data_IF_386397441078
#
_entry.id   IF_386397441078
#
_cell.length_a   1.000
_cell.length_b   1.000
_cell.length_c   1.000
_cell.angle_alpha   90.00
_cell.angle_beta   90.00
_cell.angle_gamma   90.00
#
_symmetry.space_group_name_H-M   'P 1'
#
loop_
_entity.id
_entity.type
_entity.pdbx_description
1 polymer ?
#
# COMPACT_ATOMS: atom_id res chain seq x y z
N UNK A 1 -15.33 7.34 8.91
CA UNK A 1 -14.02 6.44 8.60
C UNK A 1 -14.11 6.05 6.87
N UNK A 2 -13.01 6.60 5.83
CA UNK A 2 -12.40 6.13 4.84
C UNK A 2 -12.72 4.78 4.10
N UNK A 3 -13.66 4.58 2.76
CA UNK A 3 -13.54 3.44 1.88
C UNK A 3 -12.61 2.85 1.96
N UNK A 4 -11.11 4.10 1.46
CA UNK A 4 -9.98 3.61 1.36
C UNK A 4 -9.25 2.81 2.38
N UNK A 5 -8.86 3.03 3.41
CA UNK A 5 -8.45 2.71 4.96
C UNK A 5 -9.09 1.40 5.43
N UNK A 6 -10.16 1.28 5.20
CA UNK A 6 -11.08 -0.58 5.41
C UNK A 6 -10.32 -1.56 3.85
N UNK A 7 -10.16 -0.79 2.66
CA UNK A 7 -9.89 -1.22 1.40
C UNK A 7 -8.55 -1.59 1.75
N UNK A 8 -7.57 -1.09 2.15
CA UNK A 8 -6.32 -1.08 2.54
C UNK A 8 -5.95 -2.17 3.41
N UNK A 9 -6.80 -1.75 4.87
CA UNK A 9 -6.82 -2.85 5.85
C UNK A 9 -7.28 -4.73 5.64
N UNK A 10 -8.07 -4.27 4.20
CA UNK A 10 -8.68 -5.88 3.85
C UNK A 10 -7.12 -6.24 3.13
N UNK A 11 -6.66 -5.43 2.13
CA UNK A 11 -5.83 -6.00 1.81
C UNK A 11 -4.72 -6.62 2.23
N UNK A 12 -4.54 -5.23 3.29
CA UNK A 12 -3.07 -5.97 4.13
C UNK A 12 -3.61 -7.35 4.71
N UNK A 13 -4.86 -7.39 5.62
CA UNK A 13 -5.27 -8.77 6.12
C UNK A 13 -5.20 -10.14 4.86
N UNK A 14 -5.41 -9.73 3.73
CA UNK A 14 -5.15 -11.03 2.83
C UNK A 14 -3.71 -10.91 2.10
N UNK A 15 -2.93 -10.09 2.22
CA UNK A 15 -1.64 -10.35 2.21
C UNK A 15 -1.03 -10.88 3.55
N UNK A 16 -1.90 -11.10 4.55
CA UNK A 16 -1.12 -12.05 5.66
C UNK A 16 -2.08 -13.16 6.10
N UNK A 17 -3.34 -13.07 5.64
CA UNK A 17 -3.77 -14.66 6.04
C UNK A 17 -3.43 -15.84 5.09
N UNK A 18 -3.21 -17.09 6.10
CA UNK A 18 -3.51 -18.11 5.83
C UNK A 18 -4.48 -19.02 6.37
N UNK A 19 -4.91 -19.79 5.56
CA UNK A 19 -5.58 -20.92 6.21
C UNK A 19 -5.15 -21.71 7.52
N UNK A 20 -5.28 -21.15 8.83
CA UNK A 20 -5.06 -22.05 9.68
C UNK A 20 -5.47 -23.66 9.81
N UNK A 21 -5.59 -24.90 9.24
CA UNK A 21 -6.00 -25.70 9.32
C UNK A 21 -6.43 -26.57 7.78
N UNK A 22 -6.36 -27.96 8.13
CA UNK A 22 -6.80 -29.24 6.85
C UNK A 22 -8.00 -28.56 5.71
N UNK A 23 -8.65 -27.10 6.02
CA UNK A 23 -9.89 -26.46 5.37
C UNK A 23 -8.87 -26.51 4.06
N UNK A 24 -9.39 -27.00 2.91
CA UNK A 24 -9.47 -26.31 1.83
C UNK A 24 -10.85 -25.18 1.59
N UNK A 25 -9.81 -24.12 1.79
CA UNK A 25 -10.69 -22.85 1.16
C UNK A 25 -11.50 -23.14 -0.26
N UNK A 26 -12.04 -23.77 -0.79
CA UNK A 26 -13.30 -24.26 -2.16
C UNK A 26 -14.23 -22.93 -1.66
N UNK A 27 -13.58 -21.78 -2.82
CA UNK A 27 -14.99 -20.61 -2.55
C UNK A 27 -14.62 -19.54 -1.90
N UNK A 28 -13.67 -18.68 -2.02
CA UNK A 28 -13.22 -17.57 -1.63
C UNK A 28 -13.04 -16.86 -2.97
N UNK A 29 -13.63 -15.98 -3.54
CA UNK A 29 -13.37 -15.39 -4.80
C UNK A 29 -12.21 -14.31 -4.42
N UNK A 30 -11.05 -14.47 -5.64
CA UNK A 30 -9.75 -13.94 -5.00
C UNK A 30 -9.42 -13.10 -4.57
N UNK A 31 -9.24 -12.54 -2.97
CA UNK A 31 -9.28 -11.20 -2.92
C UNK A 31 -7.66 -10.55 -2.97
N UNK A 32 -7.41 -9.93 -4.01
CA UNK A 32 -6.05 -9.31 -3.92
C UNK A 32 -5.12 -8.69 -3.05
N UNK A 33 -4.09 -9.66 -3.14
CA UNK A 33 -2.85 -8.88 -2.55
C UNK A 33 -2.67 -7.56 -2.86
N UNK A 34 -2.49 -7.05 -3.53
CA UNK A 34 -2.24 -5.65 -3.80
C UNK A 34 -3.57 -4.76 -4.68
N UNK A 35 -3.32 -3.75 -4.39
CA UNK A 35 -4.51 -2.51 -5.07
C UNK A 35 -4.06 -2.09 -6.58
N UNK A 36 -5.11 -1.93 -7.58
CA UNK A 36 -4.82 -1.00 -8.31
C UNK A 36 -5.46 0.35 -8.09
N UNK A 37 -4.80 1.54 -8.68
CA UNK A 37 -4.92 2.67 -8.45
C UNK A 37 -5.45 3.28 -10.16
N UNK A 38 -5.84 4.06 -10.51
CA UNK A 38 -5.84 4.77 -11.77
C UNK A 38 -6.10 6.44 -11.94
N UNK A 39 -5.45 6.96 -13.22
CA UNK A 39 -6.00 8.03 -12.77
C UNK A 39 -7.12 8.34 -13.88
N UNK A 40 -7.86 9.04 -13.49
CA UNK A 40 -9.44 9.17 -14.33
C UNK A 40 -9.49 11.00 -14.40
N UNK A 41 -10.22 10.94 -15.47
CA UNK A 41 -10.72 12.39 -16.17
C UNK A 41 -12.14 12.78 -15.78
N UNK A 42 -12.82 11.78 -16.00
CA UNK A 42 -14.39 11.61 -16.31
C UNK A 42 -14.75 10.43 -15.99
N UNK A 43 -16.21 10.74 -15.73
CA UNK A 43 -16.90 9.38 -15.20
C UNK A 43 -16.99 8.32 -15.82
N UNK A 44 -17.00 8.43 -17.39
CA UNK A 44 -17.04 6.87 -18.61
C UNK A 44 -15.39 6.39 -18.13
N UNK A 45 -14.21 7.00 -18.11
CA UNK A 45 -13.02 6.64 -18.00
C UNK A 45 -13.30 5.86 -16.44
N UNK A 46 -13.76 6.16 -15.82
CA UNK A 46 -13.33 6.00 -14.33
C UNK A 46 -13.76 4.49 -13.94
N UNK A 47 -15.24 4.35 -15.11
CA UNK A 47 -16.17 3.05 -14.74
C UNK A 47 -15.24 2.22 -15.61
N UNK A 48 -14.50 2.61 -17.02
CA UNK A 48 -13.52 1.36 -17.68
C UNK A 48 -12.74 0.89 -17.35
N UNK A 49 -11.76 1.39 -16.46
CA UNK A 49 -11.21 1.09 -15.45
C UNK A 49 -11.63 0.74 -14.37
N UNK A 50 -12.45 0.25 -13.44
CA UNK A 50 -12.93 0.15 -13.16
C UNK A 50 -13.48 -1.30 -13.06
N UNK A 51 -13.77 -1.49 -14.14
CA UNK A 51 -14.61 -3.04 -15.50
C UNK A 51 -13.10 -4.01 -15.23
N UNK A 52 -11.86 -3.15 -15.72
CA UNK A 52 -10.55 -3.63 -15.82
C UNK A 52 -10.16 -4.37 -14.97
N UNK A 53 -10.68 -4.19 -13.50
CA UNK A 53 -10.19 -4.33 -12.14
C UNK A 53 -9.28 -3.45 -11.68
N UNK A 54 -9.49 -2.03 -11.39
CA UNK A 54 -9.28 -0.96 -11.25
C UNK A 54 -9.73 -0.76 -9.90
N UNK A 55 -9.30 -0.68 -8.42
CA UNK A 55 -9.89 -0.78 -7.37
C UNK A 55 -10.24 0.50 -7.00
N UNK A 56 -9.15 1.28 -6.98
CA UNK A 56 -9.42 2.77 -6.25
C UNK A 56 -8.96 3.71 -7.60
N UNK A 57 -9.84 5.13 -7.76
CA UNK A 57 -9.58 6.01 -8.77
C UNK A 57 -8.96 7.53 -8.02
N UNK A 58 -8.35 7.72 -9.14
CA UNK A 58 -7.58 9.09 -8.66
C UNK A 58 -7.99 10.10 -9.52
N UNK A 59 -8.39 11.22 -9.34
CA UNK A 59 -9.08 12.77 -10.31
C UNK A 59 -7.93 14.01 -9.75
N UNK A 60 -7.59 14.47 -10.60
CA UNK A 60 -7.34 15.57 -10.52
C UNK A 60 -8.04 16.79 -9.87
N UNK A 61 -10.06 16.91 -10.11
CA UNK A 61 -10.56 17.63 -10.44
C UNK A 61 -11.45 17.23 -9.17
N UNK A 62 -12.29 18.40 -8.30
CA UNK A 62 -12.90 17.77 -7.55
C UNK A 62 -14.54 17.41 -8.07
N UNK A 63 -14.74 15.97 -8.39
CA UNK A 63 -15.93 16.14 -9.48
C UNK A 63 -16.74 14.63 -8.54
N UNK A 64 -17.95 14.80 -9.03
CA UNK A 64 -18.82 14.38 -8.20
C UNK A 64 -18.77 12.61 -9.32
N UNK A 65 -18.38 11.64 -8.83
CA UNK A 65 -18.45 9.87 -9.21
C UNK A 65 -19.08 8.88 -8.27
N UNK A 66 -19.84 9.20 -9.24
CA UNK A 66 -21.42 8.19 -8.64
C UNK A 66 -20.69 6.48 -8.82
N UNK A 67 -19.24 6.45 -8.13
CA UNK A 67 -18.81 5.26 -7.71
C UNK A 67 -19.53 4.82 -6.46
N UNK A 68 -19.91 4.01 -6.43
CA UNK A 68 -20.90 3.72 -5.26
C UNK A 68 -19.98 2.77 -4.23
N UNK A 69 -19.63 2.22 -4.50
CA UNK A 69 -18.21 1.02 -3.74
C UNK A 69 -17.29 1.46 -3.81
N UNK A 70 -16.34 2.37 -4.77
CA UNK A 70 -15.14 2.34 -5.43
C UNK A 70 -14.05 3.75 -4.63
N UNK A 71 -13.38 4.00 -3.88
CA UNK A 71 -12.99 4.68 -3.24
C UNK A 71 -12.38 5.61 -4.31
N UNK A 72 -12.48 7.03 -4.18
CA UNK A 72 -12.05 8.34 -5.42
C UNK A 72 -11.40 8.94 -4.39
N UNK A 73 -10.03 9.62 -5.12
CA UNK A 73 -9.04 10.50 -4.28
C UNK A 73 -9.13 11.63 -4.82
N UNK A 74 -8.40 12.40 -4.90
CA UNK A 74 -8.25 14.10 -5.42
C UNK A 74 -6.41 14.00 -5.17
N UNK A 75 -5.39 14.41 -6.15
CA UNK A 75 -4.65 14.58 -5.91
C UNK A 75 -4.14 15.84 -5.80
N UNK A 76 -3.70 16.83 -3.98
CA UNK A 76 -3.82 18.37 -4.22
C UNK A 76 -2.45 18.56 -3.65
N UNK A 77 -1.69 19.40 -3.68
CA UNK A 77 -0.40 19.59 -3.63
C UNK A 77 -0.64 20.26 -1.97
N UNK A 78 -1.62 21.62 -1.40
CA UNK A 78 -1.24 21.83 -0.59
C UNK A 78 -2.47 22.45 -0.13
N UNK A 79 -3.86 21.45 0.36
CA UNK A 79 -5.13 21.46 0.72
C UNK A 79 -5.47 22.67 1.38
N UNK A 80 -6.38 23.32 1.36
CA UNK A 80 -7.25 23.86 2.38
C UNK A 80 -8.37 23.70 3.31
N UNK A 81 -8.74 23.91 4.51
CA UNK A 81 -10.00 23.37 5.24
C UNK A 81 -11.07 23.18 3.75
N UNK A 82 -11.13 24.10 2.81
CA UNK A 82 -12.24 24.68 1.76
C UNK A 82 -12.17 23.65 0.94
N UNK A 83 -10.86 23.59 0.23
CA UNK A 83 -10.64 22.12 -0.25
C UNK A 83 -10.93 20.70 0.10
N UNK A 84 -10.66 20.41 1.19
CA UNK A 84 -11.18 19.25 2.12
C UNK A 84 -12.63 19.50 2.43
N UNK A 85 -13.30 20.38 2.86
CA UNK A 85 -15.18 20.18 2.86
C UNK A 85 -15.35 20.35 1.56
N UNK A 86 -14.77 20.66 0.56
CA UNK A 86 -15.56 20.65 -1.01
C UNK A 86 -15.25 18.95 -1.40
N UNK A 87 -14.80 18.28 -1.02
CA UNK A 87 -14.09 17.08 -1.02
C UNK A 87 -14.72 15.90 -0.85
N UNK A 88 -15.02 16.43 0.54
CA UNK A 88 -16.08 15.61 1.44
C UNK A 88 -17.42 15.23 0.97
N UNK A 89 -17.97 17.18 0.50
CA UNK A 89 -19.14 17.28 0.24
C UNK A 89 -19.66 16.45 -1.66
N UNK A 90 -18.42 16.50 -2.06
CA UNK A 90 -18.64 15.57 -3.73
C UNK A 90 -18.33 14.02 -2.79
N UNK A 91 -18.52 13.46 -1.85
CA UNK A 91 -17.91 11.89 -1.76
C UNK A 91 -16.58 11.87 -2.41
N UNK A 92 -15.23 12.46 -2.24
CA UNK A 92 -14.21 11.92 -2.28
C UNK A 92 -13.72 11.86 -0.77
N UNK A 93 -13.38 10.05 -0.79
CA UNK A 93 -13.16 9.49 0.18
C UNK A 93 -11.51 9.86 0.48
N UNK A 94 -10.50 10.43 0.05
CA UNK A 94 -8.88 10.35 0.21
C UNK A 94 -8.04 11.62 -0.78
N UNK A 95 -7.56 12.17 -0.09
CA UNK A 95 -6.85 13.23 -0.51
C UNK A 95 -4.80 13.13 -0.70
N UNK A 96 -4.09 12.99 -1.54
CA UNK A 96 -2.91 13.15 -1.85
C UNK A 96 -2.10 14.05 -0.94
N UNK A 97 -1.63 14.37 -0.57
CA UNK A 97 -1.36 15.95 0.08
C UNK A 97 0.20 15.63 0.06
N UNK A 98 1.15 17.01 -0.34
CA UNK A 98 2.88 17.56 0.48
C UNK A 98 2.39 17.50 1.60
N UNK A 99 2.97 17.55 2.33
CA UNK A 99 3.10 17.72 3.92
C UNK A 99 4.10 19.03 4.54
N UNK A 100 5.01 19.94 3.46
CA UNK A 100 5.56 20.54 3.34
C UNK A 100 4.74 21.93 3.18
N UNK A 101 3.79 21.86 2.49
CA UNK A 101 2.82 22.84 1.78
C UNK A 101 1.32 22.39 2.73
N UNK A 102 1.25 21.71 3.24
CA UNK A 102 -0.27 21.98 3.82
C UNK A 102 -0.15 22.50 5.10
N UNK A 103 -1.19 23.36 5.55
CA UNK A 103 -1.42 24.00 6.95
C UNK A 103 -2.09 22.82 7.70
N UNK A 104 -1.16 22.88 8.97
CA UNK A 104 -1.47 21.55 10.08
C UNK A 104 -3.01 21.63 10.67
N UNK A 105 -3.60 22.75 10.52
CA UNK A 105 -4.82 22.69 10.56
C UNK A 105 -5.83 21.69 9.69
N UNK A 106 -5.32 21.21 8.33
CA UNK A 106 -6.29 20.79 7.66
C UNK A 106 -6.24 19.15 7.90
N UNK A 107 -5.36 18.88 9.05
CA UNK A 107 -5.88 17.04 9.54
C UNK A 107 -5.92 16.91 10.99
N UNK A 108 -7.38 17.92 11.35
CA UNK A 108 -7.92 17.65 12.44
C UNK A 108 -9.51 16.80 12.14
N UNK A 109 -9.69 17.00 10.86
CA UNK A 109 -10.75 16.12 9.80
C UNK A 109 -10.59 14.99 10.20
N UNK A 110 -11.42 14.14 10.81
CA UNK A 110 -11.41 12.45 10.51
C UNK A 110 -11.88 11.64 9.42
N UNK A 111 -13.19 12.28 8.83
CA UNK A 111 -13.56 11.62 7.69
C UNK A 111 -13.21 11.29 6.13
N UNK A 112 -12.34 12.18 6.14
CA UNK A 112 -11.24 11.71 4.62
C UNK A 112 -9.78 11.28 4.79
N UNK A 113 -9.75 9.98 3.97
CA UNK A 113 -8.36 9.84 4.00
C UNK A 113 -7.00 10.21 3.50
N UNK A 114 -6.17 9.86 4.40
CA UNK A 114 -4.82 10.90 4.09
C UNK A 114 -3.69 10.18 3.36
N UNK A 115 -3.44 10.54 2.54
CA UNK A 115 -2.29 10.07 1.97
C UNK A 115 -1.41 10.89 1.63
N UNK A 116 0.04 10.83 2.08
CA UNK A 116 1.36 11.71 2.20
C UNK A 116 2.10 11.28 0.80
N UNK A 117 2.01 12.66 0.10
CA UNK A 117 3.11 12.74 -1.15
C UNK A 117 4.33 12.56 -0.65
N UNK A 118 5.37 11.81 -0.85
CA UNK A 118 7.05 11.78 -0.44
C UNK A 118 7.87 10.70 -1.37
N UNK A 119 7.75 11.68 -2.56
CA UNK A 119 8.46 10.96 -3.81
C UNK A 119 9.91 10.74 -3.66
N UNK A 120 10.44 11.73 -2.83
CA UNK A 120 11.76 11.54 -2.54
C UNK A 120 11.64 11.11 -0.63
N UNK A 121 12.49 10.05 0.05
CA UNK A 121 12.62 10.27 1.29
C UNK A 121 13.71 10.34 1.76
N UNK A 122 14.49 10.90 2.78
CA UNK A 122 15.46 10.94 3.30
C UNK A 122 15.76 10.16 4.80
N UNK A 123 17.02 9.89 5.46
CA UNK A 123 16.70 9.39 6.90
C UNK A 123 16.11 10.40 7.64
N UNK A 124 16.31 11.48 7.39
CA UNK A 124 15.89 12.65 8.97
C UNK A 124 14.89 12.67 8.29
N UNK A 125 14.12 12.85 7.40
CA UNK A 125 12.54 13.17 6.85
C UNK A 125 11.93 11.85 7.59
N UNK A 126 12.11 10.81 7.26
CA UNK A 126 11.77 9.42 7.76
C UNK A 126 11.26 9.65 9.21
N UNK A 127 12.93 10.18 9.86
CA UNK A 127 12.66 9.69 11.40
C UNK A 127 11.90 10.90 12.02
N UNK A 128 11.75 12.06 11.17
CA UNK A 128 10.88 13.22 11.95
C UNK A 128 9.09 12.70 11.40
N UNK A 129 9.27 12.14 9.95
CA UNK A 129 7.62 11.79 9.66
C UNK A 129 6.80 10.27 10.33
N UNK A 130 7.60 9.76 10.85
CA UNK A 130 7.20 8.89 12.11
C UNK A 130 6.31 9.15 12.93
N UNK A 131 6.26 10.42 13.57
CA UNK A 131 5.67 10.91 14.45
C UNK A 131 4.12 11.13 13.94
N UNK A 132 4.04 11.60 12.70
CA UNK A 132 2.80 12.16 12.15
C UNK A 132 1.87 10.62 12.56
N UNK A 133 0.48 11.31 12.98
CA UNK A 133 -0.56 10.59 13.28
C UNK A 133 -1.42 10.85 11.80
N UNK A 134 -2.24 9.54 11.53
CA UNK A 134 -3.46 9.05 11.21
C UNK A 134 -2.91 9.29 9.68
N UNK A 135 -2.51 8.66 8.76
CA UNK A 135 -1.71 8.76 7.74
C UNK A 135 -2.46 7.28 7.01
N UNK A 136 -2.51 7.05 6.49
CA UNK A 136 -3.88 5.70 5.84
C UNK A 136 -2.96 5.15 4.84
N UNK A 137 -1.74 5.82 3.86
CA UNK A 137 -1.02 5.70 2.83
C UNK A 137 0.06 6.63 2.68
N UNK A 138 1.31 6.33 1.75
CA UNK A 138 2.17 7.02 1.53
C UNK A 138 2.66 6.68 -0.05
N UNK A 139 2.73 7.90 -0.81
CA UNK A 139 2.34 8.09 -1.95
C UNK A 139 4.09 8.28 -2.40
N UNK A 140 5.04 6.63 -2.83
CA UNK A 140 6.32 6.92 -2.77
C UNK A 140 6.74 7.49 -4.74
N UNK A 141 5.83 7.83 -5.54
CA UNK A 141 6.12 8.29 -6.87
C UNK A 141 6.47 7.21 -8.20
N UNK A 142 7.38 7.20 -8.88
CA UNK A 142 7.09 6.23 -10.04
C UNK A 142 8.89 4.96 -9.42
N UNK A 143 8.80 4.05 -9.38
CA UNK A 143 9.10 2.94 -9.38
C UNK A 143 10.14 2.77 -10.12
N UNK A 144 11.46 2.77 -9.66
CA UNK A 144 12.51 2.93 -11.23
C UNK A 144 13.05 1.58 -11.16
N UNK A 145 13.07 1.47 -13.12
CA UNK A 145 13.48 0.50 -13.75
C UNK A 145 14.82 0.62 -14.16
N UNK A 146 15.47 -0.54 -14.41
CA UNK A 146 14.99 -2.09 -13.19
C UNK A 146 14.46 -1.67 -11.96
N UNK A 147 14.15 -2.46 -10.69
CA UNK A 147 14.16 -2.50 -9.30
C UNK A 147 14.61 -3.59 -9.46
N UNK A 148 15.78 -3.03 -8.56
CA UNK A 148 17.01 -3.67 -7.65
C UNK A 148 16.58 -3.93 -6.29
N UNK A 149 17.43 -4.65 -5.61
CA UNK A 149 17.23 -5.43 -4.06
C UNK A 149 17.68 -3.71 -3.38
N UNK A 150 18.27 -2.85 -3.59
CA UNK A 150 18.63 -1.66 -2.74
C UNK A 150 17.03 -1.04 -2.95
N UNK A 151 16.36 -0.85 -3.66
CA UNK A 151 15.03 0.11 -3.89
C UNK A 151 14.30 -0.94 -3.64
N UNK A 152 14.17 -2.13 -2.69
CA UNK A 152 13.17 -2.95 -1.97
C UNK A 152 13.69 -2.61 -0.70
N UNK A 153 14.83 -2.66 -0.51
CA UNK A 153 15.25 -2.37 0.95
C UNK A 153 14.70 -0.74 1.47
N UNK A 154 15.14 -0.04 0.89
CA UNK A 154 14.59 1.37 0.60
C UNK A 154 13.02 1.88 0.60
N UNK A 155 12.46 0.84 0.07
CA UNK A 155 10.77 1.05 0.16
C UNK A 155 10.40 0.36 1.41
N UNK A 156 11.08 -1.04 1.82
CA UNK A 156 10.79 -1.46 2.65
C UNK A 156 11.52 -0.80 4.26
N UNK A 157 11.87 0.38 3.67
CA UNK A 157 12.24 1.15 5.56
C UNK A 157 11.54 2.51 5.08
N UNK A 158 10.90 2.58 4.30
CA UNK A 158 9.81 3.88 4.01
C UNK A 158 8.70 3.37 4.57
N UNK A 159 8.04 1.92 4.36
CA UNK A 159 7.00 1.28 4.94
C UNK A 159 7.34 1.45 6.38
N UNK A 160 8.44 0.60 6.86
CA UNK A 160 8.47 0.28 8.77
C UNK A 160 8.15 1.77 9.63
N UNK A 161 8.90 2.54 8.61
CA UNK A 161 9.29 4.12 9.73
C UNK A 161 8.11 4.77 9.98
N UNK A 162 7.14 4.47 8.45
CA UNK A 162 5.59 5.50 8.55
C UNK A 162 4.48 4.69 8.88
N UNK A 163 5.18 3.28 9.31
CA UNK A 163 4.07 2.13 9.68
C UNK A 163 2.49 2.17 8.79
N UNK A 164 2.80 2.32 7.46
CA UNK A 164 1.66 2.64 6.60
C UNK A 164 2.09 2.06 5.14
N UNK A 165 1.37 1.54 4.40
CA UNK A 165 1.40 0.53 3.24
C UNK A 165 1.79 1.94 2.22
N UNK A 166 2.61 1.62 1.37
CA UNK A 166 3.05 2.70 0.25
C UNK A 166 2.35 2.25 -1.26
N UNK A 167 2.35 3.34 -1.68
CA UNK A 167 1.52 3.57 -3.00
C UNK A 167 2.45 4.01 -4.01
N UNK A 168 2.91 3.47 -5.30
CA UNK A 168 3.98 3.31 -6.24
C UNK A 168 3.77 3.90 -7.54
N UNK A 169 3.42 4.74 -8.44
CA UNK A 169 3.06 4.80 -10.10
C UNK A 169 4.53 3.95 -10.89
N UNK A 170 3.99 3.58 -11.49
CA UNK A 170 4.64 2.08 -12.28
C UNK A 170 3.77 2.88 -14.04
N UNK A 171 4.81 2.44 -14.95
CA UNK A 171 4.58 2.90 -16.74
C UNK A 171 4.31 1.57 -17.27
N UNK A 172 4.77 0.64 -16.72
CA UNK A 172 4.85 -0.65 -17.72
C UNK A 172 4.31 -1.92 -17.17
N UNK A 173 4.40 -2.79 -17.55
CA UNK A 173 3.54 -3.97 -16.66
C UNK A 173 4.64 -4.85 -16.56
N UNK A 174 4.39 -4.80 -14.97
CA UNK A 174 5.64 -6.17 -14.02
C UNK A 174 5.57 -7.38 -14.07
N UNK A 175 6.62 -8.01 -14.78
CA UNK A 175 6.65 -9.09 -14.11
C UNK A 175 5.85 -9.78 -13.23
N UNK A 176 5.54 -11.12 -12.76
CA UNK A 176 5.18 -11.52 -11.48
C UNK A 176 6.30 -11.48 -10.26
N UNK A 177 7.22 -11.63 -10.29
CA UNK A 177 8.40 -11.83 -9.89
C UNK A 177 8.50 -10.32 -8.80
N UNK A 178 8.42 -8.81 -10.57
CA UNK A 178 8.25 -7.53 -10.10
C UNK A 178 7.48 -7.44 -8.85
N UNK A 179 6.27 -7.77 -9.18
CA UNK A 179 5.21 -7.75 -8.46
C UNK A 179 5.28 -8.06 -6.95
N UNK A 180 5.95 -9.84 -6.59
CA UNK A 180 6.40 -10.28 -5.64
C UNK A 180 7.03 -9.28 -5.08
N UNK A 181 8.27 -8.64 -5.61
CA UNK A 181 9.28 -7.75 -4.58
C UNK A 181 8.59 -6.56 -4.24
N UNK A 182 7.78 -5.83 -5.15
CA UNK A 182 6.68 -4.56 -4.66
C UNK A 182 5.80 -4.87 -3.42
N UNK A 183 5.19 -5.89 -3.50
CA UNK A 183 4.09 -6.84 -1.99
C UNK A 183 5.36 -6.42 -0.85
N UNK A 184 6.58 -7.45 -1.20
CA UNK A 184 7.32 -7.33 0.07
C UNK A 184 8.06 -6.14 0.50
N UNK A 185 8.31 -5.42 -0.36
CA UNK A 185 8.98 -4.28 -0.16
C UNK A 185 7.67 -2.89 0.84
N UNK A 186 6.44 -3.32 0.94
CA UNK A 186 5.59 -2.80 1.21
C UNK A 186 4.71 -2.04 0.74
N UNK A 187 5.01 -2.01 -1.21
CA UNK A 187 3.82 -1.38 -1.84
C UNK A 187 2.74 -2.35 -2.35
N UNK A 188 1.74 -1.60 -1.66
CA UNK A 188 0.63 -2.50 -1.86
C UNK A 188 -0.95 -1.82 -3.07
N UNK A 189 -0.02 -0.62 -3.06
CA UNK A 189 -1.12 0.25 -4.07
C UNK A 189 -0.14 0.43 -5.36
N UNK A 190 -0.55 -0.24 -6.58
CA UNK A 190 0.34 0.42 -7.58
C UNK A 190 -0.67 1.36 -8.34
N UNK A 191 -0.13 2.28 -8.57
CA UNK A 191 -0.77 3.58 -9.36
C UNK A 191 -0.71 3.30 -10.70
N UNK A 192 -1.77 3.32 -11.69
CA UNK A 192 -1.09 3.77 -13.16
C UNK A 192 -1.51 4.57 -14.06
N UNK A 193 -1.06 5.08 -15.30
CA UNK A 193 -1.57 6.10 -15.99
C UNK A 193 -3.24 5.74 -16.38
N UNK A 194 -4.08 6.65 -16.82
CA UNK A 194 -5.31 6.55 -17.58
C UNK A 194 -5.07 5.02 -19.05
N UNK A 195 -5.29 3.69 -18.59
CA UNK A 195 -4.44 2.92 -19.57
C UNK A 195 -5.27 1.26 -18.92
N UNK A 196 -6.22 1.50 -19.54
CA UNK A 196 -7.27 -0.03 -19.60
C UNK A 196 -6.75 -1.32 -19.87
N UNK A 197 -5.74 -1.31 -20.55
CA UNK A 197 -5.36 -2.42 -21.01
C UNK A 197 -3.74 -2.78 -19.52
N UNK A 198 -3.37 -1.68 -19.57
CA UNK A 198 -1.91 -1.64 -18.84
C UNK A 198 -3.01 -2.29 -17.23
N UNK A 199 -4.12 -1.67 -16.84
CA UNK A 199 -4.68 -2.03 -15.70
C UNK A 199 -5.31 -3.29 -15.81
N UNK A 200 -5.17 -4.18 -16.96
CA UNK A 200 -6.32 -5.80 -16.87
C UNK A 200 -4.94 -6.20 -16.57
N UNK A 201 -3.71 -5.87 -17.72
CA UNK A 201 -2.99 -6.65 -17.30
C UNK A 201 -2.48 -6.78 -15.94
N UNK A 202 -1.84 -5.94 -15.19
CA UNK A 202 -1.61 -6.23 -13.65
C UNK A 202 -2.85 -6.84 -12.86
N UNK A 203 -4.08 -6.81 -13.10
CA UNK A 203 -4.74 -6.54 -12.26
C UNK A 203 -4.56 -8.65 -12.43
N UNK A 204 -4.59 -9.75 -13.77
CA UNK A 204 -4.44 -10.52 -14.08
C UNK A 204 -3.35 -11.23 -13.38
N UNK A 205 -2.31 -10.43 -13.70
CA UNK A 205 -0.54 -10.64 -12.44
C UNK A 205 -0.92 -10.85 -11.06
N UNK A 206 -1.57 -9.53 -10.42
CA UNK A 206 -1.74 -9.80 -9.05
C UNK A 206 -2.59 -11.19 -8.32
N UNK A 207 -3.61 -11.61 -9.31
CA UNK A 207 -4.44 -12.63 -9.20
C UNK A 207 -3.88 -14.10 -9.47
N UNK A 208 -2.99 -13.38 -10.11
CA UNK A 208 -1.69 -15.36 -10.51
C UNK A 208 -0.56 -15.02 -9.28
N UNK A 209 -0.21 -14.06 -8.76
CA UNK A 209 1.00 -14.34 -7.38
C UNK A 209 0.83 -15.49 -6.59
N UNK A 210 1.81 -16.06 -5.86
CA UNK A 210 1.64 -16.93 -5.02
C UNK A 210 1.08 -16.19 -3.77
N UNK A 211 0.49 -17.33 -3.31
CA UNK A 211 0.48 -16.34 -1.99
C UNK A 211 1.63 -15.99 -1.01
N UNK A 212 2.11 -14.95 -0.01
CA UNK A 212 3.24 -15.12 1.42
C UNK A 212 3.58 -16.51 1.96
N UNK A 213 4.64 -16.57 1.63
CA UNK A 213 4.81 -17.95 2.52
C UNK A 213 5.39 -17.01 3.70
N UNK A 214 4.51 -18.18 4.68
CA UNK A 214 5.48 -17.94 6.56
C UNK A 214 6.74 -18.40 6.28
N UNK A 215 7.69 -17.47 6.52
CA UNK A 215 9.22 -17.63 6.86
C UNK A 215 9.44 -18.21 8.56
N UNK A 216 8.72 -19.75 8.22
CA UNK A 216 9.06 -20.31 9.31
C UNK A 216 10.43 -19.56 10.02
N UNK A 217 11.26 -19.17 9.73
CA UNK A 217 12.54 -18.90 10.35
C UNK A 217 12.57 -17.77 10.81
N UNK A 218 11.37 -17.17 11.42
CA UNK A 218 11.12 -16.27 12.76
C UNK A 218 11.35 -16.54 13.96
N UNK A 219 11.15 -17.73 13.83
CA UNK A 219 11.25 -18.59 15.15
C UNK A 219 12.52 -19.39 15.25
N UNK A 220 13.68 -19.59 13.67
CA UNK A 220 14.85 -20.32 14.01
C UNK A 220 16.46 -19.85 14.43
N UNK A 221 16.07 -18.18 14.41
CA UNK A 221 17.32 -17.83 15.18
C UNK A 221 17.81 -18.49 16.48
N UNK A 222 17.43 -19.28 17.00
CA UNK A 222 17.82 -19.39 18.40
C UNK A 222 19.19 -19.45 17.94
N UNK A 223 20.15 -18.67 18.36
CA UNK A 223 21.31 -18.98 18.45
C UNK A 223 21.53 -20.16 18.97
N UNK A 224 22.14 -21.08 17.97
CA UNK A 224 22.95 -22.45 18.72
C UNK A 224 24.37 -21.93 19.54
N UNK A 225 24.04 -21.45 20.83
CA UNK A 225 25.03 -21.50 21.75
C UNK A 225 26.18 -23.12 21.59
N UNK A 226 27.05 -22.96 20.99
CA UNK A 226 27.93 -24.33 21.11
C UNK A 226 28.25 -24.48 22.32
N UNK A 227 27.40 -25.37 23.16
CA UNK A 227 27.52 -26.29 24.05
C UNK A 227 29.13 -26.50 24.70
N UNK A 228 29.46 -25.54 25.57
CA UNK A 228 31.08 -25.35 25.76
C UNK A 228 30.61 -26.52 27.00
N UNK A 229 31.13 -27.70 26.90
CA UNK A 229 31.38 -28.80 28.00
C UNK A 229 32.30 -28.18 28.86
N UNK A 230 32.07 -27.69 29.98
CA UNK A 230 33.06 -27.55 31.06
C UNK A 230 32.57 -27.87 32.27
N UNK A 231 33.75 -28.19 33.36
CA UNK A 231 32.97 -28.87 34.70
C UNK A 231 32.56 -29.88 34.79
N UNK A 232 32.51 -30.72 35.27
CA UNK A 232 33.32 -31.20 36.08
C UNK A 232 32.25 -31.33 37.71
N UNK A 233 32.06 -32.41 38.12
CA UNK A 233 32.42 -33.20 39.81
C UNK A 233 32.00 -34.43 40.18
N UNK A 234 32.52 -34.94 40.70
CA UNK A 234 32.59 -36.23 41.48
C UNK A 234 31.42 -36.68 41.74
N UNK A 235 30.56 -38.14 42.26
CA UNK A 235 30.06 -38.54 43.45
C UNK A 235 30.60 -39.93 43.15
N UNK A 236 30.66 -41.25 44.27
CA UNK A 236 30.39 -41.85 44.72
C UNK A 236 30.74 -43.52 43.92
N UNK A 237 31.23 -43.82 43.96
CA UNK A 237 31.12 -45.64 44.37
C UNK A 237 32.44 -46.13 44.43
#
# INVERSE_FOLDING_TARGET
>A
MSKLKNLLRQTIQNASRRSIGFAHETNTTPNPQMLIMAKANNKTEAQKLLKAGCSVILTEKINTFDTEKNPVGIQVEAPTTEVIADAIAKNIDFVIFDYEQTLANVFGESEIGKILDLPTANEDQLTTLKYIQNIDAVFVGTIPQPFLVKDQLHFREIAANLSAPLMALIEHVPSTNELLAFRDSGILVISVPNDTNLVTEISKGILEMPLPQLNAEHNAFSPMIPATGGSSEDHTH
#
